data_IF_205468469171
#
_entry.id   IF_205468469171
#
_cell.length_a   1.000
_cell.length_b   1.000
_cell.length_c   1.000
_cell.angle_alpha   90.00
_cell.angle_beta   90.00
_cell.angle_gamma   90.00
#
_symmetry.space_group_name_H-M   'P 1'
#
loop_
_entity.id
_entity.type
_entity.pdbx_description
1 polymer ?
#
# COMPACT_ATOMS: atom_id res chain seq x y z
N UNK A 1 -46.96 -8.86 21.28
CA UNK A 1 -46.46 -7.47 22.18
C UNK A 1 -46.40 -8.38 23.54
N UNK A 2 -45.03 -7.75 23.93
CA UNK A 2 -44.68 -6.56 24.69
C UNK A 2 -42.95 -5.41 24.00
N UNK A 3 -42.87 -4.88 24.58
CA UNK A 3 -42.36 -3.70 24.11
C UNK A 3 -41.03 -3.59 23.71
N UNK A 4 -40.10 -3.06 23.64
CA UNK A 4 -38.87 -2.65 23.42
C UNK A 4 -38.63 -1.73 24.40
N UNK A 5 -37.28 -1.80 25.11
CA UNK A 5 -36.90 -1.04 25.76
C UNK A 5 -34.84 -1.74 26.01
N UNK A 6 -34.21 -1.10 24.73
CA UNK A 6 -32.18 -1.20 24.94
C UNK A 6 -32.20 -0.45 25.95
N UNK A 7 -31.56 -0.62 26.96
CA UNK A 7 -30.50 -0.04 28.46
C UNK A 7 -29.28 0.51 27.25
N UNK A 8 -29.22 2.15 26.98
CA UNK A 8 -27.91 2.28 26.18
C UNK A 8 -26.86 2.07 27.82
N UNK A 9 -25.72 2.01 27.29
CA UNK A 9 -24.51 1.94 27.96
C UNK A 9 -23.77 2.85 27.88
N UNK A 10 -23.30 3.87 28.90
CA UNK A 10 -22.47 4.88 28.17
C UNK A 10 -21.08 4.29 27.85
N UNK A 11 -20.19 5.20 26.94
CA UNK A 11 -19.08 5.31 26.47
C UNK A 11 -18.16 5.90 27.82
N UNK A 12 -16.87 5.24 28.22
CA UNK A 12 -15.94 5.84 29.26
C UNK A 12 -15.46 6.27 27.73
N UNK A 13 -15.20 7.98 28.77
CA UNK A 13 -14.26 8.92 28.09
C UNK A 13 -12.96 7.97 28.44
N UNK A 14 -12.49 7.92 28.05
CA UNK A 14 -10.30 7.61 28.27
C UNK A 14 -9.73 8.50 28.10
N UNK A 15 -9.29 9.38 29.10
CA UNK A 15 -8.51 10.62 28.87
C UNK A 15 -7.11 10.24 28.59
N UNK A 16 -6.44 11.18 27.79
CA UNK A 16 -5.56 11.50 26.83
C UNK A 16 -4.59 11.70 28.09
N UNK A 17 -3.71 11.34 28.89
CA UNK A 17 -2.80 12.26 29.91
C UNK A 17 -2.06 10.78 30.26
N UNK A 18 -1.47 9.52 29.53
CA UNK A 18 0.18 8.62 29.72
C UNK A 18 0.28 8.43 29.18
N UNK A 19 1.18 9.48 28.23
CA UNK A 19 2.30 9.30 27.68
C UNK A 19 2.91 10.23 28.12
N UNK A 20 3.84 10.00 28.99
CA UNK A 20 4.68 10.50 29.98
C UNK A 20 6.17 10.77 28.95
N UNK A 21 6.00 12.15 27.82
CA UNK A 21 7.06 12.31 26.96
C UNK A 21 7.60 13.32 27.68
N UNK A 22 8.70 13.26 28.71
CA UNK A 22 9.53 14.77 29.36
C UNK A 22 9.78 15.56 27.65
N UNK A 23 9.00 16.56 27.71
CA UNK A 23 9.30 17.97 26.51
C UNK A 23 10.67 18.32 26.84
N UNK A 24 11.37 18.02 27.27
CA UNK A 24 13.10 19.10 28.03
C UNK A 24 13.97 18.49 26.83
N UNK A 25 13.90 17.63 25.86
CA UNK A 25 15.29 17.28 25.50
C UNK A 25 14.59 17.07 23.74
N UNK A 26 13.90 18.08 23.28
CA UNK A 26 13.43 18.26 21.92
C UNK A 26 14.13 19.52 21.34
N UNK A 27 14.83 20.04 22.56
CA UNK A 27 15.63 21.71 21.75
C UNK A 27 17.05 21.73 21.13
N UNK A 28 17.90 20.92 21.33
CA UNK A 28 18.80 20.44 20.59
C UNK A 28 19.14 20.36 19.28
N UNK A 29 18.09 19.24 18.65
CA UNK A 29 17.81 19.25 17.37
C UNK A 29 17.50 19.90 16.32
N UNK A 30 16.87 20.37 16.91
CA UNK A 30 16.05 21.44 15.86
C UNK A 30 16.71 22.96 15.52
N UNK A 31 17.22 23.24 16.40
CA UNK A 31 18.29 24.32 16.62
C UNK A 31 20.16 24.25 15.24
N UNK A 32 19.71 22.67 14.99
CA UNK A 32 20.76 23.16 13.59
C UNK A 32 20.36 22.85 12.36
N UNK A 33 18.90 22.66 12.26
CA UNK A 33 17.82 22.42 10.35
C UNK A 33 17.89 23.79 10.58
N UNK A 34 17.75 24.63 11.59
CA UNK A 34 17.55 26.86 11.13
C UNK A 34 18.85 27.63 10.85
N UNK A 35 19.97 27.46 10.84
CA UNK A 35 20.57 28.13 10.44
C UNK A 35 21.85 27.26 8.94
N UNK A 36 21.08 27.02 8.04
CA UNK A 36 21.13 27.08 6.55
C UNK A 36 20.99 28.15 5.83
N UNK A 37 20.27 28.73 6.08
CA UNK A 37 19.32 30.39 5.58
C UNK A 37 20.29 31.60 5.39
N UNK A 38 21.86 31.52 6.37
CA UNK A 38 22.67 32.32 6.42
C UNK A 38 23.61 32.65 5.36
N UNK A 39 23.73 31.58 4.77
CA UNK A 39 25.11 31.32 3.47
C UNK A 39 24.86 32.12 2.39
N UNK A 40 23.73 32.50 1.77
CA UNK A 40 23.52 33.25 0.74
C UNK A 40 24.02 34.68 0.41
N UNK A 41 24.98 34.39 0.88
CA UNK A 41 25.75 35.82 -0.12
C UNK A 41 27.78 35.42 -0.21
N UNK A 42 27.37 34.68 -1.23
CA UNK A 42 28.78 34.52 -1.96
C UNK A 42 28.81 33.14 -2.90
N UNK A 43 28.18 32.57 -3.59
CA UNK A 43 28.68 31.70 -4.06
C UNK A 43 28.18 31.71 -5.96
N UNK A 44 28.96 30.70 -6.48
CA UNK A 44 28.93 31.51 -8.48
C UNK A 44 27.85 31.41 -8.80
N UNK A 45 28.07 32.17 -9.75
CA UNK A 45 27.05 32.52 -10.92
C UNK A 45 26.70 30.94 -12.19
N UNK A 46 26.42 29.86 -11.37
CA UNK A 46 26.10 28.59 -12.07
C UNK A 46 24.62 29.19 -13.31
N UNK A 47 24.67 29.01 -14.38
CA UNK A 47 23.20 29.28 -15.03
C UNK A 47 22.22 28.72 -14.92
N UNK A 48 22.12 27.80 -14.16
CA UNK A 48 20.88 26.33 -13.78
C UNK A 48 20.68 26.47 -12.45
N UNK A 49 20.02 27.84 -11.59
CA UNK A 49 19.27 27.19 -10.57
C UNK A 49 18.42 25.68 -10.41
N UNK A 50 17.87 25.44 -11.31
CA UNK A 50 16.95 24.20 -11.56
C UNK A 50 18.05 23.02 -11.37
N UNK A 51 19.07 22.35 -11.83
CA UNK A 51 19.79 21.72 -11.33
C UNK A 51 20.13 21.41 -10.04
N UNK A 52 20.26 22.54 -9.31
CA UNK A 52 20.45 22.71 -8.04
C UNK A 52 19.69 21.60 -7.49
N UNK A 53 18.60 22.48 -7.22
CA UNK A 53 17.13 22.23 -6.04
C UNK A 53 16.90 20.87 -6.45
N UNK A 54 16.63 20.56 -8.08
CA UNK A 54 16.35 19.05 -8.39
C UNK A 54 17.16 17.74 -8.01
N UNK A 55 18.69 18.19 -7.74
CA UNK A 55 19.75 17.06 -6.69
C UNK A 55 19.79 17.24 -6.17
N UNK A 56 19.06 18.34 -5.05
CA UNK A 56 18.91 18.42 -3.28
C UNK A 56 17.46 17.59 -3.61
N UNK A 57 16.74 18.33 -3.80
CA UNK A 57 15.40 17.18 -3.43
C UNK A 57 15.20 15.87 -3.91
N UNK A 58 15.93 15.07 -4.61
CA UNK A 58 16.52 14.10 -4.92
C UNK A 58 17.09 13.13 -3.70
N UNK A 59 18.21 13.96 -3.54
CA UNK A 59 19.02 13.13 -2.42
C UNK A 59 18.53 13.25 -1.36
N UNK A 60 17.67 14.33 -1.16
CA UNK A 60 16.69 14.63 0.53
C UNK A 60 15.89 13.13 0.56
N UNK A 61 14.96 12.38 -0.34
CA UNK A 61 14.15 11.85 -1.21
C UNK A 61 15.36 10.35 -0.86
N UNK A 62 16.46 9.95 -1.18
CA UNK A 62 17.16 9.19 -1.07
C UNK A 62 17.15 9.28 0.29
N UNK A 63 17.68 9.76 1.48
CA UNK A 63 18.07 9.84 3.06
C UNK A 63 16.87 9.74 3.36
N UNK A 64 15.59 9.80 3.00
CA UNK A 64 14.57 10.12 4.11
C UNK A 64 14.23 8.23 3.55
N UNK A 65 13.73 7.65 2.58
CA UNK A 65 13.84 6.28 1.72
C UNK A 65 15.01 5.58 2.66
N UNK A 66 16.46 5.84 2.70
CA UNK A 66 17.24 5.07 3.59
C UNK A 66 16.98 5.09 5.18
N UNK A 67 16.86 5.91 5.51
CA UNK A 67 16.41 6.16 7.32
C UNK A 67 14.83 5.18 7.54
N UNK A 68 14.23 5.66 6.96
CA UNK A 68 12.86 4.31 6.36
C UNK A 68 12.96 3.28 6.83
N UNK A 69 13.78 2.32 5.97
CA UNK A 69 14.32 1.17 5.63
C UNK A 69 14.43 0.74 6.77
N UNK A 70 15.59 1.54 6.97
CA UNK A 70 16.70 1.30 8.55
C UNK A 70 15.09 1.19 9.38
N UNK A 71 14.54 1.93 9.53
CA UNK A 71 13.40 2.16 10.91
C UNK A 71 12.36 1.28 10.92
N UNK A 72 11.97 0.47 9.80
CA UNK A 72 10.89 -0.22 9.40
C UNK A 72 11.60 -2.27 10.20
N UNK A 73 12.89 -2.22 9.42
CA UNK A 73 13.52 -3.29 10.42
C UNK A 73 13.96 -4.01 11.42
N UNK A 74 14.06 -2.56 12.09
CA UNK A 74 13.93 -2.20 13.42
C UNK A 74 12.77 -2.66 14.50
N UNK A 75 11.73 -1.67 14.06
CA UNK A 75 10.51 -1.77 14.78
C UNK A 75 9.59 -2.20 14.15
N UNK A 76 9.28 -3.15 13.27
CA UNK A 76 8.34 -3.99 12.98
C UNK A 76 8.39 -5.45 13.74
N UNK A 77 7.57 -5.86 14.78
CA UNK A 77 7.67 -7.22 15.49
C UNK A 77 7.53 -8.44 14.41
N UNK A 78 7.06 -7.97 13.21
CA UNK A 78 7.31 -9.48 12.69
C UNK A 78 8.37 -8.96 11.20
N UNK A 79 9.41 -9.83 11.17
CA UNK A 79 10.81 -9.47 10.00
C UNK A 79 10.45 -9.58 8.55
N UNK A 80 9.53 -10.57 8.05
CA UNK A 80 8.22 -10.26 6.95
C UNK A 80 7.52 -9.86 7.00
N UNK A 81 7.08 -8.74 7.73
CA UNK A 81 6.34 -7.27 7.42
C UNK A 81 7.39 -5.80 7.59
N UNK A 82 8.49 -6.40 7.87
CA UNK A 82 9.49 -4.94 7.82
C UNK A 82 10.14 -4.64 6.69
N UNK A 83 9.28 -4.08 5.65
CA UNK A 83 9.44 -3.50 4.87
C UNK A 83 8.34 -4.20 3.48
N UNK A 84 8.06 -3.28 2.63
CA UNK A 84 7.32 -3.58 1.52
C UNK A 84 8.47 -4.64 0.69
N UNK A 85 7.74 -6.31 0.67
CA UNK A 85 8.34 -7.19 0.04
C UNK A 85 8.52 -6.31 -1.47
N UNK A 86 9.18 -6.12 -1.97
CA UNK A 86 9.51 -5.62 -2.83
C UNK A 86 9.10 -5.96 -4.28
N UNK A 87 8.27 -5.50 -5.24
CA UNK A 87 8.50 -5.80 -6.55
C UNK A 87 9.49 -5.92 -7.36
N UNK A 88 10.03 -6.25 -8.09
CA UNK A 88 10.68 -6.37 -8.81
C UNK A 88 11.71 -5.28 -9.39
N UNK A 89 12.33 -4.68 -9.34
CA UNK A 89 13.06 -3.54 -9.74
C UNK A 89 13.08 -2.83 -10.87
N UNK A 90 12.75 -4.23 -12.20
CA UNK A 90 13.25 -4.17 -13.44
C UNK A 90 12.21 -5.21 -14.01
N UNK A 91 11.75 -4.79 -15.24
CA UNK A 91 10.79 -5.84 -15.90
C UNK A 91 9.44 -5.42 -15.90
N UNK A 92 8.98 -4.95 -15.04
CA UNK A 92 7.47 -4.39 -14.71
C UNK A 92 6.62 -2.84 -15.32
N UNK A 93 6.25 -2.77 -16.07
CA UNK A 93 5.82 -1.44 -16.55
C UNK A 93 5.60 -0.63 -15.43
N UNK A 94 5.29 1.40 -15.27
CA UNK A 94 4.74 1.83 -14.38
C UNK A 94 3.10 0.98 -13.76
N UNK A 95 2.61 0.89 -14.83
CA UNK A 95 1.64 0.62 -14.99
C UNK A 95 1.09 -0.54 -14.10
N UNK A 96 1.84 -1.87 -14.32
CA UNK A 96 1.46 -3.28 -13.81
C UNK A 96 2.07 -2.82 -12.41
N UNK A 97 3.33 -1.94 -11.81
CA UNK A 97 3.53 -2.10 -10.62
C UNK A 97 2.84 -1.38 -10.08
N UNK A 98 2.24 -0.28 -10.63
CA UNK A 98 0.91 0.64 -9.73
C UNK A 98 0.13 -0.55 -9.53
N UNK A 99 -0.50 -1.18 -10.21
CA UNK A 99 -1.81 -1.98 -10.27
C UNK A 99 -1.13 -3.27 -9.03
N UNK A 100 -0.41 -3.77 -8.78
CA UNK A 100 0.12 -4.75 -8.15
C UNK A 100 0.57 -3.95 -6.63
N UNK A 101 1.34 -3.03 -6.33
CA UNK A 101 1.17 -2.16 -5.17
C UNK A 101 -0.15 -1.63 -4.44
N UNK A 102 -1.24 -1.40 -5.21
CA UNK A 102 -2.27 -1.30 -4.73
C UNK A 102 -3.23 -2.28 -4.21
N UNK A 103 -2.89 -3.29 -5.01
CA UNK A 103 -3.66 -4.58 -4.62
C UNK A 103 -2.65 -5.19 -3.10
N UNK A 104 -1.56 -5.17 -3.41
CA UNK A 104 -0.44 -5.55 -1.96
C UNK A 104 -0.72 -5.03 -0.53
N UNK A 105 -1.58 -3.36 -1.16
CA UNK A 105 -1.55 -2.49 0.35
C UNK A 105 -3.52 -2.24 0.31
N UNK A 106 -4.23 -2.97 -0.39
CA UNK A 106 -5.63 -3.21 -0.28
C UNK A 106 -6.08 -2.10 -0.48
N UNK A 107 -5.39 -0.99 -1.56
CA UNK A 107 -6.00 0.27 -1.99
C UNK A 107 -6.71 -0.06 -3.21
N UNK A 108 -7.80 -0.91 -3.93
CA UNK A 108 -8.34 -1.69 -4.84
C UNK A 108 -9.89 -1.23 -4.39
N UNK A 109 -10.07 -0.53 -5.54
CA UNK A 109 -11.73 -0.19 -5.57
C UNK A 109 -12.40 -0.78 -5.43
N UNK A 110 -12.53 -2.12 -5.20
CA UNK A 110 -13.91 -3.55 -4.63
C UNK A 110 -14.70 -2.67 -4.36
N UNK A 111 -16.10 -3.39 -5.30
CA UNK A 111 -17.59 -3.23 -5.03
C UNK A 111 -17.50 -2.54 -3.29
N UNK A 112 -17.63 -3.43 -2.23
CA UNK A 112 -17.77 -3.33 -1.03
C UNK A 112 -17.06 -1.93 -0.74
N UNK A 113 -16.03 -1.73 -1.11
CA UNK A 113 -15.01 -0.44 -0.25
C UNK A 113 -15.85 0.83 -1.54
N UNK A 114 -16.04 0.83 -2.64
CA UNK A 114 -16.95 1.44 -3.14
C UNK A 114 -17.80 2.21 -2.60
N UNK A 115 -19.16 0.95 -2.30
CA UNK A 115 -20.19 0.54 -1.19
C UNK A 115 -19.92 2.14 0.28
N UNK A 116 -18.69 1.74 0.90
CA UNK A 116 -18.45 2.29 2.13
C UNK A 116 -18.63 3.86 1.54
N UNK A 117 -17.51 3.79 0.57
CA UNK A 117 -17.64 5.24 0.03
C UNK A 117 -18.33 5.97 -0.42
N UNK A 118 -19.80 5.61 -0.42
CA UNK A 118 -21.04 5.90 -1.08
C UNK A 118 -21.42 5.99 -2.43
N UNK A 119 -19.85 5.47 -3.27
CA UNK A 119 -19.72 5.31 -4.50
C UNK A 119 -20.04 4.35 -5.40
N UNK A 120 -20.72 3.71 -4.75
CA UNK A 120 -21.69 2.15 -5.16
C UNK A 120 -23.35 1.67 -4.58
N UNK A 121 -24.54 1.43 -5.23
CA UNK A 121 -25.53 1.39 -4.42
C UNK A 121 -25.50 -0.17 -3.54
N UNK A 122 -24.59 -1.24 -4.17
CA UNK A 122 -24.32 -2.48 -3.26
C UNK A 122 -22.72 -2.43 -3.17
N UNK A 123 -22.63 -3.45 -1.99
CA UNK A 123 -21.13 -4.09 -1.73
C UNK A 123 -20.94 -5.31 -2.68
N UNK A 124 -21.75 -6.04 -3.23
CA UNK A 124 -21.99 -6.92 -3.93
C UNK A 124 -21.62 -7.17 -5.04
N UNK A 125 -20.62 -8.76 -5.47
CA UNK A 125 -19.81 -8.34 -6.55
C UNK A 125 -20.88 -8.65 -7.76
N UNK A 126 -20.55 -7.94 -8.55
CA UNK A 126 -21.51 -7.51 -10.45
C UNK A 126 -21.47 -8.90 -10.93
N UNK A 127 -20.45 -10.04 -10.42
CA UNK A 127 -20.65 -11.43 -11.52
C UNK A 127 -21.18 -12.51 -10.84
N UNK A 128 -21.06 -12.53 -9.69
CA UNK A 128 -21.70 -13.61 -8.91
C UNK A 128 -22.58 -12.83 -7.63
N UNK A 129 -22.97 -11.81 -7.67
CA UNK A 129 -23.58 -11.22 -6.39
C UNK A 129 -23.04 -11.23 -5.11
N UNK A 130 -22.07 -12.29 -4.86
CA UNK A 130 -21.57 -12.56 -2.94
C UNK A 130 -20.87 -11.11 -2.78
N UNK A 131 -20.91 -10.69 -1.26
CA UNK A 131 -20.28 -9.35 -1.08
C UNK A 131 -18.69 -9.64 -1.52
N UNK A 132 -18.71 -8.73 -2.19
CA UNK A 132 -17.35 -8.19 -2.64
C UNK A 132 -16.02 -7.94 -1.67
N UNK A 133 -15.04 -9.21 -1.41
CA UNK A 133 -13.91 -9.19 -1.24
C UNK A 133 -12.90 -9.21 -2.45
N UNK A 134 -11.41 -9.03 -1.76
CA UNK A 134 -10.63 -9.08 -2.48
C UNK A 134 -10.78 -10.38 -2.97
N UNK A 135 -10.12 -11.18 -0.82
CA UNK A 135 -10.35 -12.68 -1.40
C UNK A 135 -11.11 -13.56 -2.41
N UNK A 136 -12.58 -13.17 -2.39
CA UNK A 136 -13.54 -13.46 -3.22
C UNK A 136 -12.78 -13.40 -4.67
N UNK A 137 -12.44 -12.07 -5.16
CA UNK A 137 -12.36 -12.03 -6.17
C UNK A 137 -11.26 -12.46 -7.10
N UNK A 138 -10.08 -12.85 -6.32
CA UNK A 138 -8.54 -13.39 -6.49
C UNK A 138 -8.98 -15.23 -6.13
N UNK A 139 -9.65 -15.49 -5.58
CA UNK A 139 -9.40 -16.81 -5.04
C UNK A 139 -11.11 -17.74 -5.39
N UNK A 140 -11.76 -16.96 -5.19
CA UNK A 140 -13.33 -17.95 -5.16
C UNK A 140 -14.29 -17.81 -6.21
N UNK A 141 -14.45 -16.27 -6.74
CA UNK A 141 -15.59 -15.73 -7.33
C UNK A 141 -15.81 -16.58 -8.45
N UNK A 142 -16.89 -17.06 -8.73
CA UNK A 142 -17.41 -18.10 -9.78
C UNK A 142 -17.32 -17.52 -11.34
N UNK A 143 -17.82 -16.13 -11.21
CA UNK A 143 -17.73 -15.67 -12.47
C UNK A 143 -16.82 -14.92 -12.71
N UNK A 144 -15.41 -15.25 -12.14
CA UNK A 144 -13.81 -15.22 -12.86
C UNK A 144 -13.18 -16.33 -13.14
N UNK A 145 -13.40 -17.58 -12.99
CA UNK A 145 -12.74 -18.64 -12.60
C UNK A 145 -12.22 -18.63 -14.04
N UNK A 146 -12.64 -18.46 -15.02
CA UNK A 146 -12.10 -18.48 -16.27
C UNK A 146 -10.58 -17.92 -16.33
N UNK A 147 -10.66 -16.18 -15.98
CA UNK A 147 -9.85 -15.65 -15.55
C UNK A 147 -8.79 -15.58 -14.81
N UNK A 148 -8.97 -16.01 -13.41
CA UNK A 148 -8.11 -16.54 -12.38
C UNK A 148 -7.29 -18.05 -12.93
N UNK A 149 -7.95 -18.89 -13.60
CA UNK A 149 -7.56 -19.87 -14.18
C UNK A 149 -5.86 -19.84 -14.88
N UNK A 150 -6.08 -18.73 -15.95
CA UNK A 150 -4.76 -18.13 -16.46
C UNK A 150 -3.83 -17.68 -15.49
N UNK A 151 -4.28 -17.22 -14.26
CA UNK A 151 -3.06 -16.58 -13.07
C UNK A 151 -2.98 -17.81 -12.21
N UNK A 152 -3.26 -18.69 -12.24
CA UNK A 152 -3.22 -19.81 -11.19
C UNK A 152 -2.22 -20.70 -12.14
N UNK A 153 -2.32 -21.18 -13.45
CA UNK A 153 -1.74 -21.66 -14.48
C UNK A 153 0.12 -20.89 -14.37
N UNK A 154 0.03 -19.55 -14.72
CA UNK A 154 1.20 -19.23 -14.65
C UNK A 154 1.77 -18.89 -13.09
N UNK A 155 1.26 -19.02 -12.17
CA UNK A 155 2.00 -19.39 -10.34
C UNK A 155 2.22 -20.68 -10.55
N UNK A 156 1.71 -22.01 -11.07
CA UNK A 156 1.67 -23.30 -11.10
C UNK A 156 3.42 -23.43 -11.85
N UNK A 157 3.29 -22.62 -13.25
CA UNK A 157 4.34 -22.92 -14.08
C UNK A 157 5.85 -22.67 -13.23
N UNK A 158 5.80 -21.52 -12.66
CA UNK A 158 6.69 -20.89 -11.73
C UNK A 158 7.05 -21.25 -10.54
N UNK A 159 6.46 -22.59 -10.11
CA UNK A 159 6.62 -23.38 -8.60
C UNK A 159 5.85 -22.69 -7.56
N UNK A 160 4.90 -22.10 -8.09
CA UNK A 160 4.55 -21.08 -6.76
C UNK A 160 3.26 -21.72 -6.45
N UNK A 161 2.77 -21.32 -4.97
CA UNK A 161 1.26 -21.88 -4.48
C UNK A 161 0.36 -20.61 -5.33
N UNK A 162 -1.20 -20.73 -5.44
CA UNK A 162 -1.97 -19.50 -5.78
C UNK A 162 -3.27 -20.20 -5.53
N UNK A 163 -3.26 -20.61 -4.04
CA UNK A 163 -4.40 -21.21 -3.21
C UNK A 163 -5.46 -19.74 -2.34
N UNK A 164 -4.59 -19.01 -1.87
CA UNK A 164 -4.51 -18.10 -0.92
C UNK A 164 -4.80 -16.94 -1.32
N UNK A 165 -5.03 -15.91 -0.59
CA UNK A 165 -4.44 -14.28 -1.13
C UNK A 165 -2.94 -13.71 -0.74
N UNK A 166 -2.50 -14.15 0.56
CA UNK A 166 -1.23 -14.33 0.72
C UNK A 166 -0.16 -14.99 -0.32
N UNK A 167 -0.83 -16.16 -1.21
CA UNK A 167 0.10 -16.71 -2.24
C UNK A 167 0.25 -16.03 -3.67
N UNK A 168 -1.01 -15.02 -4.15
CA UNK A 168 -0.52 -14.20 -4.73
C UNK A 168 -0.33 -12.78 -5.05
N UNK A 169 -0.61 -12.54 -3.83
CA UNK A 169 0.07 -11.02 -3.10
C UNK A 169 1.56 -10.81 -2.96
N UNK A 170 1.71 -11.78 -2.49
CA UNK A 170 3.52 -12.38 -1.60
C UNK A 170 4.11 -13.26 -2.00
N UNK A 171 4.39 -13.95 -2.90
CA UNK A 171 4.81 -14.80 -3.38
C UNK A 171 6.40 -14.86 -2.54
N UNK A 172 7.01 -16.06 -1.98
CA UNK A 172 8.16 -16.11 -0.99
C UNK A 172 9.34 -15.72 -2.39
N UNK A 173 8.96 -15.68 -3.58
CA UNK A 173 10.06 -15.12 -4.58
C UNK A 173 9.58 -14.14 -5.67
N UNK A 174 9.88 -13.06 -5.53
CA UNK A 174 8.90 -12.51 -7.02
C UNK A 174 9.34 -12.92 -8.48
N UNK A 175 8.32 -13.94 -8.90
CA UNK A 175 8.72 -14.36 -10.43
C UNK A 175 7.73 -13.29 -11.20
N UNK A 176 8.37 -13.06 -12.08
CA UNK A 176 8.21 -11.38 -12.86
C UNK A 176 6.57 -12.42 -13.87
N UNK A 177 7.07 -13.63 -14.61
CA UNK A 177 5.99 -13.93 -15.25
C UNK A 177 4.69 -14.11 -14.66
N UNK A 178 4.54 -14.56 -13.53
CA UNK A 178 3.62 -14.37 -12.62
C UNK A 178 2.92 -13.06 -12.10
N UNK A 179 3.75 -12.51 -12.08
CA UNK A 179 3.68 -11.18 -11.41
C UNK A 179 2.61 -10.35 -12.46
N UNK A 180 3.16 -10.71 -13.69
CA UNK A 180 2.51 -9.98 -14.83
C UNK A 180 1.25 -10.87 -15.29
N UNK A 181 1.30 -12.07 -15.38
CA UNK A 181 -0.44 -12.95 -14.85
C UNK A 181 -1.51 -12.16 -14.22
N UNK A 182 -0.77 -11.92 -12.73
CA UNK A 182 -1.87 -10.70 -12.04
C UNK A 182 -2.22 -9.48 -12.56
N UNK A 183 -0.67 -9.15 -13.09
CA UNK A 183 -1.54 -7.17 -13.31
C UNK A 183 -2.26 -7.35 -14.65
N UNK A 184 -2.10 -8.34 -15.67
CA UNK A 184 -2.90 -8.77 -16.98
C UNK A 184 -4.39 -8.94 -16.22
N UNK A 185 -5.07 -9.91 -15.17
CA UNK A 185 -5.88 -10.19 -14.81
C UNK A 185 -7.03 -9.06 -14.10
N UNK A 186 -5.53 -8.47 -13.55
CA UNK A 186 -6.18 -7.20 -12.94
C UNK A 186 -6.47 -5.81 -13.76
N UNK A 187 -5.94 -5.82 -14.94
CA UNK A 187 -6.36 -4.73 -16.28
C UNK A 187 -7.94 -5.55 -16.62
N UNK A 188 -7.49 -6.45 -17.43
CA UNK A 188 -8.74 -7.69 -17.91
C UNK A 188 -10.10 -7.43 -16.98
N UNK A 189 -10.15 -7.33 -15.33
CA UNK A 189 -10.72 -7.42 -14.60
C UNK A 189 -11.76 -6.28 -14.63
N UNK A 190 -11.03 -5.28 -14.70
CA UNK A 190 -11.21 -4.01 -13.99
C UNK A 190 -11.07 -3.83 -12.83
N UNK A 191 -10.28 -4.96 -11.82
CA UNK A 191 -11.06 -4.79 -10.39
C UNK A 191 -9.47 -3.89 -9.86
N UNK A 192 -8.38 -2.84 -10.36
CA UNK A 192 -7.81 -2.30 -10.09
C UNK A 192 -7.80 -0.88 -11.04
N UNK A 193 -8.77 -0.71 -11.40
CA UNK A 193 -9.63 0.48 -12.15
C UNK A 193 -10.13 1.10 -11.55
N UNK A 194 -9.54 2.85 -11.56
CA UNK A 194 -10.59 3.71 -10.91
C UNK A 194 -11.40 3.89 -12.02
N UNK A 195 -12.29 3.90 -12.24
CA UNK A 195 -13.75 4.27 -13.05
C UNK A 195 -14.67 5.27 -11.72
#
# INVERSE_FOLDING_TARGET
MPHTVARTLPVPAASLSEWGLDADKADSSAARVYDFKRTLRRGPRCKNKWSYYATQAVAARDYSQARLKKLLVTVHPDRRAAGPMLLPETGLTRRERASLLRLRIGCVWTAARRYMKGRCASPACSRCGDPETLELLLCTCPGLAKERSTVTTAYRRQGLPATTLQHLLLPSRPHLPALRSLAVFLEETGIAAYH
#
